data_IF_749505260953
#
_entry.id   IF_749505260953
#
_cell.length_a   1.000
_cell.length_b   1.000
_cell.length_c   1.000
_cell.angle_alpha   90.00
_cell.angle_beta   90.00
_cell.angle_gamma   90.00
#
_symmetry.space_group_name_H-M   'P 1'
#
loop_
_entity.id
_entity.type
_entity.pdbx_description
1 polymer ?
#
# COMPACT_ATOMS: atom_id res chain seq x y z
N UNK A 1 -16.22 47.05 17.14
CA UNK A 1 -15.70 45.90 16.00
C UNK A 1 -15.74 44.20 16.76
N UNK A 2 -17.69 43.84 16.39
CA UNK A 2 -17.17 43.23 17.23
C UNK A 2 -16.55 41.72 15.81
N UNK A 3 -15.66 40.83 16.08
CA UNK A 3 -15.20 39.85 15.49
C UNK A 3 -16.46 39.16 15.46
N UNK A 4 -17.08 38.66 14.29
CA UNK A 4 -18.17 37.21 14.72
C UNK A 4 -17.02 36.15 14.30
N UNK A 5 -17.36 35.33 15.42
CA UNK A 5 -16.49 33.94 15.38
C UNK A 5 -17.20 33.38 14.01
N UNK A 6 -16.53 33.67 13.27
CA UNK A 6 -16.59 32.33 12.05
C UNK A 6 -17.02 31.38 12.59
N UNK A 7 -18.11 30.02 12.65
CA UNK A 7 -18.58 29.17 12.92
C UNK A 7 -17.09 28.32 12.23
N UNK A 8 -16.08 27.47 12.78
CA UNK A 8 -15.10 26.91 12.51
C UNK A 8 -16.05 25.79 11.60
N UNK A 9 -15.84 25.93 9.78
CA UNK A 9 -16.17 24.79 9.05
C UNK A 9 -15.29 23.68 9.26
N UNK A 10 -15.72 22.68 9.93
CA UNK A 10 -14.72 21.48 9.99
C UNK A 10 -13.76 21.17 9.14
N UNK A 11 -12.86 21.13 9.26
CA UNK A 11 -11.47 20.77 7.92
C UNK A 11 -12.01 19.28 7.66
N UNK A 12 -11.79 19.07 6.14
CA UNK A 12 -11.88 17.76 5.98
C UNK A 12 -11.01 16.97 6.83
N UNK A 13 -10.89 15.64 6.97
CA UNK A 13 -9.74 14.64 7.43
C UNK A 13 -9.29 13.55 6.67
N UNK A 14 -8.22 13.69 6.45
CA UNK A 14 -7.64 12.69 4.85
C UNK A 14 -6.52 11.58 5.53
N UNK A 15 -7.18 10.54 5.57
CA UNK A 15 -6.62 9.22 5.79
C UNK A 15 -5.84 8.57 4.39
N UNK A 16 -4.32 8.80 4.30
CA UNK A 16 -3.63 8.64 3.64
C UNK A 16 -2.35 7.76 3.91
N UNK A 17 -2.40 6.16 2.94
CA UNK A 17 -1.32 5.97 3.27
C UNK A 17 -0.11 6.72 2.81
N UNK A 18 1.11 6.15 3.52
CA UNK A 18 2.61 6.59 3.79
C UNK A 18 3.16 6.59 2.07
N UNK A 19 3.68 4.68 2.01
CA UNK A 19 4.35 4.52 1.25
C UNK A 19 3.64 4.58 -0.62
N UNK A 20 4.53 4.82 -1.42
CA UNK A 20 3.99 5.13 -2.32
C UNK A 20 3.13 6.49 -2.94
N UNK A 21 2.36 7.03 -2.04
CA UNK A 21 1.63 7.98 -1.86
C UNK A 21 2.59 9.62 -1.89
N UNK A 22 3.44 9.08 -0.64
CA UNK A 22 4.69 10.30 -0.38
C UNK A 22 6.03 9.85 -0.27
N UNK A 23 6.64 8.46 -0.78
CA UNK A 23 7.66 8.37 -1.12
C UNK A 23 8.03 7.61 -2.26
N UNK A 24 9.15 7.50 -2.91
CA UNK A 24 9.77 7.22 -3.90
C UNK A 24 10.16 5.54 -3.97
N UNK A 25 9.30 4.47 -4.07
CA UNK A 25 9.85 2.88 -3.87
C UNK A 25 10.73 2.73 -4.79
N UNK A 26 11.00 3.29 -5.73
CA UNK A 26 12.09 2.60 -6.50
C UNK A 26 13.39 1.71 -5.90
N UNK A 27 13.76 2.55 -5.26
CA UNK A 27 15.29 2.67 -4.45
C UNK A 27 15.50 1.26 -3.60
N UNK A 28 14.51 1.37 -2.96
CA UNK A 28 13.87 0.09 -1.63
C UNK A 28 13.33 -1.09 -2.28
N UNK A 29 12.70 -1.18 -3.24
CA UNK A 29 12.29 -2.11 -4.28
C UNK A 29 13.44 -3.02 -5.15
N UNK A 30 14.19 -2.21 -5.67
CA UNK A 30 15.94 -2.76 -6.24
C UNK A 30 16.16 -3.29 -5.45
N UNK A 31 16.45 -2.76 -4.09
CA UNK A 31 17.88 -2.98 -3.05
C UNK A 31 17.22 -4.59 -2.80
N UNK A 32 15.26 -4.26 -2.41
CA UNK A 32 14.91 -5.57 -2.07
C UNK A 32 14.69 -7.16 -2.50
N UNK A 33 14.62 -6.62 -4.08
CA UNK A 33 15.33 -7.46 -5.48
C UNK A 33 16.65 -8.38 -5.33
N UNK A 34 17.40 -7.54 -5.00
CA UNK A 34 18.71 -7.54 -5.16
C UNK A 34 19.15 -8.50 -3.97
N UNK A 35 18.75 -8.63 -2.16
CA UNK A 35 18.65 -9.30 -1.80
C UNK A 35 17.47 -10.99 -1.72
N UNK A 36 16.76 -10.28 -2.52
CA UNK A 36 16.20 -11.71 -3.20
C UNK A 36 17.06 -12.50 -3.53
N UNK A 37 17.96 -12.13 -4.66
CA UNK A 37 18.67 -12.87 -5.73
C UNK A 37 19.56 -13.13 -4.90
N UNK A 38 20.63 -12.29 -4.62
CA UNK A 38 21.70 -12.61 -3.52
C UNK A 38 21.40 -14.42 -2.56
N UNK A 39 20.15 -13.72 -2.14
CA UNK A 39 19.83 -14.57 -0.58
C UNK A 39 19.79 -16.03 -1.56
N UNK A 40 18.98 -16.41 -2.80
CA UNK A 40 19.11 -17.17 -3.72
C UNK A 40 19.82 -17.89 -3.89
N UNK A 41 20.87 -17.37 -4.34
CA UNK A 41 22.17 -17.56 -5.05
C UNK A 41 23.34 -18.34 -3.79
N UNK A 42 22.92 -17.82 -2.89
CA UNK A 42 23.64 -18.22 -1.14
C UNK A 42 23.45 -19.43 -1.07
N UNK A 43 21.74 -19.62 -1.14
CA UNK A 43 21.44 -21.19 -0.38
C UNK A 43 21.34 -22.19 -1.41
N UNK A 44 21.23 -22.02 -2.59
CA UNK A 44 21.63 -22.52 -3.56
C UNK A 44 22.93 -23.19 -3.94
N UNK A 45 23.80 -22.39 -3.67
CA UNK A 45 24.81 -22.35 -3.96
C UNK A 45 25.21 -21.78 -5.68
N UNK A 46 24.38 -21.24 -6.36
CA UNK A 46 24.32 -21.45 -8.10
C UNK A 46 24.34 -19.66 -8.49
N UNK A 47 25.18 -19.51 -9.49
CA UNK A 47 25.68 -18.18 -10.17
C UNK A 47 24.74 -17.49 -9.75
N UNK A 48 24.96 -16.04 -9.66
CA UNK A 48 23.50 -15.27 -9.40
C UNK A 48 23.22 -14.70 -11.09
N UNK A 49 24.05 -14.79 -11.89
CA UNK A 49 23.36 -15.69 -13.44
C UNK A 49 22.22 -16.61 -13.48
N UNK A 50 22.20 -17.42 -13.09
CA UNK A 50 21.36 -18.79 -12.93
C UNK A 50 20.28 -18.07 -12.24
N UNK A 51 20.18 -17.57 -11.34
CA UNK A 51 18.96 -17.03 -10.28
C UNK A 51 18.52 -16.23 -10.97
N UNK A 52 18.96 -15.40 -11.67
CA UNK A 52 18.64 -13.81 -12.46
C UNK A 52 17.58 -14.53 -14.24
N UNK A 53 18.27 -15.69 -14.42
CA UNK A 53 17.00 -16.20 -15.56
C UNK A 53 16.04 -16.91 -15.01
N UNK A 54 16.05 -17.50 -13.77
CA UNK A 54 15.02 -18.39 -13.19
C UNK A 54 13.66 -17.42 -12.69
N UNK A 55 14.49 -16.41 -11.88
CA UNK A 55 13.69 -15.30 -11.89
C UNK A 55 12.81 -14.38 -12.59
N UNK A 56 13.41 -13.98 -13.55
CA UNK A 56 13.25 -13.71 -15.37
C UNK A 56 11.95 -14.92 -15.71
N UNK A 57 11.88 -15.80 -15.62
CA UNK A 57 10.81 -16.94 -15.78
C UNK A 57 9.57 -17.18 -14.66
N UNK A 58 9.60 -17.21 -13.63
CA UNK A 58 8.61 -16.66 -12.79
C UNK A 58 8.08 -15.81 -12.68
N UNK A 59 8.81 -14.44 -13.08
CA UNK A 59 8.11 -13.17 -13.21
C UNK A 59 7.68 -13.09 -14.77
N UNK A 60 7.57 -13.65 -15.70
CA UNK A 60 6.84 -14.06 -16.86
C UNK A 60 6.12 -14.58 -17.01
N UNK A 61 5.71 -15.47 -15.74
CA UNK A 61 4.52 -16.58 -15.33
C UNK A 61 3.23 -15.24 -14.42
N UNK A 62 3.87 -14.72 -13.69
CA UNK A 62 3.22 -14.17 -12.24
C UNK A 62 2.45 -12.69 -13.87
N UNK A 63 3.31 -12.07 -14.62
CA UNK A 63 2.84 -11.31 -15.65
C UNK A 63 1.61 -12.29 -16.81
N UNK A 64 1.21 -13.44 -16.57
CA UNK A 64 0.05 -13.34 -17.24
C UNK A 64 -0.93 -13.64 -16.82
N UNK A 65 -0.73 -14.24 -15.52
CA UNK A 65 -1.64 -14.40 -14.42
C UNK A 65 -1.82 -13.53 -13.34
N UNK A 66 -1.30 -12.00 -12.87
CA UNK A 66 -1.25 -11.65 -11.96
C UNK A 66 -2.33 -11.74 -10.57
N UNK A 67 -3.93 -12.03 -11.26
CA UNK A 67 -4.89 -12.36 -10.03
C UNK A 67 -4.71 -13.19 -9.55
N UNK A 68 -4.19 -14.37 -10.07
CA UNK A 68 -3.59 -15.58 -9.13
C UNK A 68 -2.46 -15.22 -8.12
N UNK A 69 -1.82 -14.45 -8.45
CA UNK A 69 -0.36 -14.47 -7.45
C UNK A 69 -0.71 -12.93 -6.79
N UNK A 70 -0.18 -12.80 -5.62
CA UNK A 70 -0.36 -11.81 -5.12
C UNK A 70 0.54 -12.27 -2.98
N UNK A 71 0.29 -11.10 -2.42
CA UNK A 71 0.51 -11.61 -1.04
C UNK A 71 -0.82 -11.97 -0.67
N UNK A 72 -0.77 -13.48 0.34
CA UNK A 72 -1.64 -14.13 0.61
C UNK A 72 -1.31 -14.04 2.66
N UNK A 73 -2.59 -14.21 2.80
CA UNK A 73 -3.16 -14.43 4.40
C UNK A 73 -3.91 -14.98 4.75
N UNK A 74 -4.27 -16.50 5.32
CA UNK A 74 -5.12 -17.35 5.90
C UNK A 74 -5.22 -18.11 4.19
N UNK A 75 -4.49 -18.26 3.01
CA UNK A 75 -4.41 -18.85 1.92
C UNK A 75 -5.37 -17.96 0.99
N UNK A 76 -5.66 -16.78 1.69
CA UNK A 76 -6.33 -15.88 0.32
C UNK A 76 -5.26 -14.86 -0.15
N UNK A 77 -5.87 -14.47 -1.20
CA UNK A 77 -4.73 -13.07 -1.94
C UNK A 77 -5.49 -11.80 -1.51
N UNK A 78 -4.94 -11.03 -0.57
CA UNK A 78 -4.94 -9.87 0.46
C UNK A 78 -4.39 -8.98 -0.68
N UNK A 79 -3.37 -9.05 -1.91
CA UNK A 79 -3.45 -7.72 -2.39
C UNK A 79 -2.76 -8.54 -3.82
N UNK A 80 -2.74 -8.04 -5.31
CA UNK A 80 -2.22 -8.57 -6.01
C UNK A 80 -0.92 -8.54 -6.49
N UNK A 81 -0.12 -9.18 -6.85
CA UNK A 81 1.36 -9.21 -7.48
C UNK A 81 1.54 -7.51 -7.93
N UNK A 82 0.79 -7.07 -9.29
CA UNK A 82 1.28 -6.23 -10.08
C UNK A 82 0.47 -4.77 -9.07
N UNK A 83 -0.05 -4.79 -8.37
CA UNK A 83 -0.18 -3.52 -7.74
C UNK A 83 1.02 -2.44 -7.06
N UNK A 84 1.80 -3.21 -6.72
CA UNK A 84 3.01 -2.57 -5.61
C UNK A 84 4.54 -3.50 -5.90
N UNK A 85 5.71 -2.83 -5.85
CA UNK A 85 6.69 -3.60 -6.39
C UNK A 85 6.95 -4.93 -4.84
N UNK A 86 6.76 -4.38 -4.32
CA UNK A 86 6.93 -5.42 -2.93
C UNK A 86 5.89 -6.34 -3.00
N UNK A 87 5.12 -6.12 -3.35
CA UNK A 87 4.03 -7.30 -3.26
C UNK A 87 4.25 -8.56 -4.54
N UNK A 88 4.97 -7.46 -5.56
CA UNK A 88 5.76 -8.78 -6.89
C UNK A 88 6.71 -9.25 -5.75
N UNK A 89 7.42 -8.96 -5.55
CA UNK A 89 8.94 -9.46 -4.41
C UNK A 89 8.00 -10.94 -3.61
N UNK A 90 7.03 -10.16 -2.68
CA UNK A 90 6.30 -11.41 -2.54
C UNK A 90 5.97 -12.82 -3.26
N UNK A 91 5.45 -12.83 -4.16
CA UNK A 91 4.50 -13.22 -4.96
C UNK A 91 5.65 -13.80 -6.19
N UNK A 92 6.87 -13.32 -6.22
CA UNK A 92 8.16 -14.32 -6.82
C UNK A 92 8.19 -15.47 -5.99
N UNK A 93 8.32 -15.02 -5.05
CA UNK A 93 8.69 -16.29 -4.24
C UNK A 93 7.82 -16.53 -3.54
N UNK A 94 6.52 -16.81 -3.79
CA UNK A 94 5.59 -17.95 -3.41
C UNK A 94 5.25 -18.21 -4.80
N UNK A 95 5.47 -18.06 -5.99
CA UNK A 95 5.57 -18.74 -7.11
C UNK A 95 6.77 -19.74 -7.22
N UNK A 96 7.63 -19.91 -7.05
CA UNK A 96 8.62 -20.69 -6.90
C UNK A 96 8.05 -22.16 -6.30
N UNK A 97 7.38 -21.71 -5.12
CA UNK A 97 6.65 -23.10 -4.76
C UNK A 97 5.94 -23.38 -5.85
N UNK A 98 5.08 -22.87 -6.08
CA UNK A 98 4.04 -23.11 -7.33
C UNK A 98 4.62 -23.74 -8.47
N UNK A 99 5.08 -23.37 -9.28
CA UNK A 99 6.19 -23.98 -10.30
C UNK A 99 6.71 -24.82 -9.75
N UNK A 100 7.28 -25.23 -8.70
CA UNK A 100 7.85 -26.42 -8.50
C UNK A 100 6.78 -27.09 -8.12
N UNK A 101 5.69 -27.44 -7.53
CA UNK A 101 4.81 -28.47 -7.46
C UNK A 101 3.77 -28.10 -9.13
N UNK A 102 4.05 -27.90 -9.64
CA UNK A 102 3.87 -27.94 -11.23
C UNK A 102 4.60 -29.06 -11.94
N UNK A 103 6.20 -29.11 -11.40
CA UNK A 103 7.09 -29.78 -12.16
C UNK A 103 8.35 -28.71 -12.78
N UNK A 104 8.35 -27.89 -12.55
CA UNK A 104 9.18 -26.84 -12.97
C UNK A 104 10.15 -27.36 -12.58
N UNK A 105 11.64 -27.71 -13.33
CA UNK A 105 12.78 -28.34 -12.79
C UNK A 105 13.61 -27.32 -11.84
N UNK A 106 13.99 -26.84 -12.54
CA UNK A 106 14.14 -25.27 -11.91
C UNK A 106 13.99 -24.76 -10.45
N UNK A 107 13.01 -24.54 -10.49
CA UNK A 107 11.55 -24.31 -9.21
C UNK A 107 11.35 -25.12 -8.29
N UNK A 108 11.93 -26.49 -8.80
CA UNK A 108 12.02 -27.45 -7.92
C UNK A 108 13.43 -27.39 -6.92
N UNK A 109 14.75 -27.30 -8.04
CA UNK A 109 15.47 -27.39 -7.23
C UNK A 109 15.78 -26.16 -6.22
N UNK A 110 15.12 -24.86 -6.65
CA UNK A 110 15.45 -23.57 -5.60
C UNK A 110 14.44 -24.49 -4.52
N UNK A 111 13.09 -24.76 -4.58
CA UNK A 111 12.45 -24.80 -3.29
C UNK A 111 13.17 -26.09 -2.46
N UNK A 112 13.60 -27.16 -2.78
CA UNK A 112 14.23 -27.98 -2.37
C UNK A 112 15.21 -27.43 -1.63
N UNK A 113 16.33 -26.83 -1.71
CA UNK A 113 17.29 -26.16 -1.40
C UNK A 113 16.63 -25.43 -0.24
N UNK A 114 15.57 -24.52 -0.83
CA UNK A 114 15.20 -23.27 0.96
C UNK A 114 14.80 -24.30 1.64
N UNK A 115 14.20 -25.23 1.74
CA UNK A 115 13.81 -26.81 2.46
C UNK A 115 14.72 -26.94 3.46
N UNK A 116 15.66 -27.42 2.52
CA UNK A 116 17.76 -27.94 3.26
C UNK A 116 17.74 -26.89 3.90
N UNK A 117 17.76 -25.54 3.88
CA UNK A 117 18.24 -24.11 4.28
C UNK A 117 17.37 -23.93 5.22
N UNK A 118 16.31 -24.82 5.65
CA UNK A 118 15.66 -24.29 7.32
C UNK A 118 14.38 -23.53 7.18
N UNK A 119 13.93 -23.19 6.06
CA UNK A 119 12.87 -22.83 5.47
C UNK A 119 11.77 -23.55 5.70
N UNK A 120 10.32 -23.43 5.98
CA UNK A 120 9.41 -24.50 6.18
C UNK A 120 8.50 -24.00 4.56
N UNK A 121 8.68 -23.07 4.36
CA UNK A 121 8.15 -22.38 3.15
C UNK A 121 8.87 -21.15 2.29
N UNK A 122 8.32 -20.72 0.89
CA UNK A 122 8.92 -19.74 0.53
C UNK A 122 8.67 -18.42 0.85
N UNK A 123 7.37 -17.77 1.62
CA UNK A 123 6.88 -17.10 2.05
C UNK A 123 7.67 -16.53 3.22
N UNK A 124 8.93 -17.21 4.42
CA UNK A 124 9.41 -17.39 4.85
C UNK A 124 10.12 -16.51 4.78
N UNK A 125 11.22 -16.85 3.81
CA UNK A 125 12.36 -16.55 2.93
C UNK A 125 12.06 -15.18 2.51
N UNK A 126 11.44 -15.16 1.34
CA UNK A 126 10.65 -13.67 1.11
C UNK A 126 10.48 -12.75 1.90
N UNK A 127 9.60 -13.02 3.37
CA UNK A 127 10.19 -11.92 4.34
C UNK A 127 11.08 -11.61 4.68
N UNK A 128 12.18 -12.93 5.20
CA UNK A 128 13.34 -12.50 5.77
C UNK A 128 13.74 -11.65 4.53
N UNK A 129 14.35 -11.96 3.62
CA UNK A 129 14.94 -11.36 2.35
C UNK A 129 14.28 -9.69 2.42
N UNK A 130 12.94 -9.75 2.16
CA UNK A 130 12.32 -7.91 2.60
C UNK A 130 12.92 -7.50 3.72
N UNK A 131 13.00 -7.60 4.63
CA UNK A 131 13.32 -7.25 5.54
C UNK A 131 14.95 -7.39 5.48
N UNK A 132 15.67 -7.73 5.05
CA UNK A 132 17.02 -7.87 5.01
C UNK A 132 17.29 -6.72 3.90
N UNK A 133 16.74 -6.29 2.59
CA UNK A 133 17.20 -5.69 1.91
C UNK A 133 16.48 -4.17 1.95
N UNK A 134 15.18 -4.36 2.61
CA UNK A 134 14.59 -2.75 3.17
C UNK A 134 15.46 -2.57 4.15
N UNK A 135 15.82 -2.82 4.76
CA UNK A 135 17.11 -2.57 6.33
C UNK A 135 17.66 -1.93 5.81
N UNK A 136 18.82 -2.65 4.85
CA UNK A 136 19.95 -2.13 4.34
C UNK A 136 19.79 -0.70 4.19
N UNK A 137 18.94 -0.40 2.87
CA UNK A 137 18.48 0.37 2.50
C UNK A 137 18.08 2.01 3.02
N UNK A 138 17.41 1.57 3.78
CA UNK A 138 16.37 2.87 5.03
C UNK A 138 17.49 3.12 5.99
N UNK A 139 18.38 2.08 6.41
CA UNK A 139 19.38 2.62 6.90
C UNK A 139 20.51 3.66 6.21
N UNK A 140 21.16 3.06 5.27
CA UNK A 140 21.92 3.84 4.38
C UNK A 140 21.19 5.64 3.77
N UNK A 141 19.91 5.02 3.48
CA UNK A 141 19.01 5.97 2.59
C UNK A 141 18.21 6.86 3.70
N UNK A 142 17.23 6.06 4.27
CA UNK A 142 16.01 6.21 5.21
C UNK A 142 14.71 6.30 3.91
N UNK A 143 13.27 6.98 4.32
CA UNK A 143 12.90 6.83 3.42
C UNK A 143 12.66 7.86 2.25
N UNK A 144 12.53 7.88 0.76
CA UNK A 144 13.12 8.83 0.09
C UNK A 144 11.62 8.92 -0.18
N UNK A 145 11.54 10.70 0.34
CA UNK A 145 9.86 11.31 0.05
C UNK A 145 10.20 11.86 -1.60
N UNK A 146 9.06 12.05 -1.77
CA UNK A 146 8.67 12.57 -3.33
C UNK A 146 9.30 14.04 -3.19
N UNK A 147 9.91 14.58 -4.50
CA UNK A 147 10.11 15.80 -4.24
C UNK A 147 9.19 17.23 -3.72
N UNK A 148 8.11 17.14 -4.05
CA UNK A 148 6.74 17.75 -4.02
C UNK A 148 6.40 17.59 -2.21
N UNK A 149 6.65 16.57 -1.84
CA UNK A 149 6.13 15.66 -0.53
C UNK A 149 5.96 16.56 0.85
N UNK A 150 7.10 17.37 1.03
CA UNK A 150 7.23 18.46 2.29
C UNK A 150 5.82 19.44 1.97
N UNK A 151 6.57 20.21 0.32
CA UNK A 151 5.13 21.41 0.39
C UNK A 151 3.59 21.41 0.24
N UNK A 152 3.53 19.90 -0.24
CA UNK A 152 1.97 19.29 -0.39
C UNK A 152 1.57 19.28 0.89
N UNK A 153 2.14 17.97 2.04
CA UNK A 153 1.94 18.01 3.54
C UNK A 153 1.58 19.38 4.17
N UNK A 154 2.52 20.20 3.82
CA UNK A 154 2.21 21.82 4.45
C UNK A 154 0.91 22.20 3.38
N UNK A 155 0.68 22.04 2.39
CA UNK A 155 -0.49 23.01 1.53
C UNK A 155 -1.76 22.19 2.32
N UNK A 156 -1.43 21.01 2.16
CA UNK A 156 -2.64 20.23 3.07
C UNK A 156 -3.42 20.65 4.27
N UNK A 157 -2.30 20.25 5.20
CA UNK A 157 -2.27 20.75 6.52
C UNK A 157 -2.84 22.12 6.86
N UNK A 158 -3.16 23.02 5.46
CA UNK A 158 -3.59 24.41 6.02
C UNK A 158 -4.86 24.18 5.75
N UNK A 159 -5.58 23.63 5.14
CA UNK A 159 -6.59 23.28 4.90
C UNK A 159 -7.54 21.65 5.47
N UNK A 160 -6.81 20.75 5.49
CA UNK A 160 -7.20 19.46 6.03
C UNK A 160 -6.49 19.07 7.20
N UNK A 161 -7.19 18.23 8.01
CA UNK A 161 -6.56 17.48 9.15
C UNK A 161 -5.68 15.93 8.47
N UNK A 162 -4.64 15.40 8.80
CA UNK A 162 -4.15 15.03 8.22
C UNK A 162 -4.18 13.39 8.70
N UNK A 163 -4.36 12.41 8.61
CA UNK A 163 -3.51 10.49 9.52
C UNK A 163 -3.16 9.94 8.40
N UNK A 164 -1.87 9.82 8.91
CA UNK A 164 -1.22 8.75 7.72
C UNK A 164 -1.72 7.51 8.77
N UNK A 165 -1.92 6.31 7.43
CA UNK A 165 -1.98 4.88 7.88
C UNK A 165 -1.45 4.13 7.11
N UNK A 166 -0.10 3.81 7.64
CA UNK A 166 0.60 2.79 6.94
C UNK A 166 0.79 1.25 7.64
N UNK A 167 1.53 0.04 6.94
CA UNK A 167 2.07 -0.97 7.19
C UNK A 167 3.23 -0.49 8.20
N UNK A 168 4.22 0.18 7.89
CA UNK A 168 5.11 0.95 8.43
C UNK A 168 5.01 1.20 10.11
N UNK A 169 6.03 0.93 11.16
CA UNK A 169 5.97 1.28 12.25
C UNK A 169 5.73 3.04 12.15
N UNK A 170 4.83 2.99 13.70
CA UNK A 170 4.69 4.61 13.56
C UNK A 170 5.77 5.73 13.68
N UNK A 171 6.70 5.33 14.49
CA UNK A 171 8.29 5.38 14.97
C UNK A 171 8.91 5.43 13.39
N UNK A 172 8.66 4.90 12.66
CA UNK A 172 9.77 4.72 11.06
C UNK A 172 8.91 6.37 10.27
N UNK A 173 7.32 6.49 10.26
CA UNK A 173 6.52 7.49 9.43
C UNK A 173 7.02 8.47 10.32
N UNK A 174 7.00 8.62 11.99
CA UNK A 174 7.50 9.88 12.16
C UNK A 174 8.87 10.43 12.46
N UNK A 175 10.07 9.10 12.30
CA UNK A 175 11.44 9.48 12.27
C UNK A 175 11.80 10.00 10.70
N UNK A 176 10.83 10.16 9.66
CA UNK A 176 10.66 10.35 8.58
C UNK A 176 10.57 11.95 8.34
N UNK A 177 9.43 12.46 9.02
CA UNK A 177 8.74 13.55 8.64
C UNK A 177 9.61 14.69 9.69
N UNK A 178 10.00 13.97 10.36
CA UNK A 178 10.53 14.76 11.40
C UNK A 178 11.85 16.04 11.16
N UNK A 179 12.63 15.23 9.87
CA UNK A 179 13.55 15.29 9.41
C UNK A 179 13.26 16.75 8.58
N UNK A 180 12.13 16.77 8.58
CA UNK A 180 11.73 18.28 7.75
C UNK A 180 10.90 18.71 8.26
N UNK A 181 10.93 19.08 9.65
CA UNK A 181 10.17 19.90 11.11
C UNK A 181 8.77 19.31 11.12
N UNK A 182 8.02 18.51 10.78
CA UNK A 182 7.06 17.64 11.09
C UNK A 182 6.70 16.90 11.97
N UNK A 183 5.76 17.23 12.86
CA UNK A 183 5.48 15.98 13.94
C UNK A 183 4.06 15.63 14.21
N UNK A 184 3.57 14.89 14.82
CA UNK A 184 2.31 14.89 15.25
C UNK A 184 1.75 15.46 16.26
N UNK A 185 0.37 15.37 15.86
CA UNK A 185 -0.14 16.75 17.22
C UNK A 185 -0.59 18.10 16.12
N UNK A 186 -0.85 18.92 16.95
CA UNK A 186 -1.56 20.59 15.88
C UNK A 186 -0.38 21.24 15.33
N UNK A 187 -0.68 21.32 14.27
CA UNK A 187 0.37 21.72 13.51
C UNK A 187 0.30 23.50 13.13
N UNK A 188 1.36 24.13 12.49
CA UNK A 188 1.78 25.58 12.34
C UNK A 188 0.56 26.14 11.87
N UNK A 189 0.43 25.20 10.70
CA UNK A 189 -0.62 25.27 9.78
C UNK A 189 -2.20 26.00 10.00
N UNK A 190 -2.49 24.67 11.15
CA UNK A 190 -4.10 24.71 11.25
C UNK A 190 -4.43 23.42 11.74
N UNK A 191 -3.70 22.62 11.05
CA UNK A 191 -4.33 21.26 10.14
C UNK A 191 -3.62 20.21 11.44
N UNK A 192 -4.51 19.73 12.05
CA UNK A 192 -3.81 18.20 13.08
C UNK A 192 -3.05 16.97 12.14
N UNK A 193 -2.28 16.66 12.33
CA UNK A 193 -1.21 15.28 11.89
C UNK A 193 -1.69 14.12 12.64
N UNK A 194 -1.87 13.22 12.76
CA UNK A 194 -1.81 11.90 13.39
C UNK A 194 -1.65 10.76 12.39
N UNK A 195 -0.68 9.79 13.03
CA UNK A 195 0.19 8.82 12.85
C UNK A 195 -0.82 7.33 13.47
N UNK A 196 -0.91 6.46 12.20
CA UNK A 196 -1.30 5.32 12.29
C UNK A 196 -0.48 4.35 12.02
N UNK A 197 0.62 3.93 12.53
CA UNK A 197 1.41 3.04 11.90
C UNK A 197 1.19 1.94 12.63
N UNK A 198 1.19 0.58 11.59
CA UNK A 198 1.50 -0.62 11.93
C UNK A 198 -0.10 -1.16 11.21
N UNK A 199 -0.87 -0.54 10.68
CA UNK A 199 -1.90 -0.79 10.42
C UNK A 199 -2.21 -2.05 9.80
N UNK A 200 -2.12 -3.13 9.85
CA UNK A 200 -2.02 -3.95 9.03
C UNK A 200 -3.25 -4.12 8.44
N UNK A 201 -2.83 -3.60 7.57
CA UNK A 201 -3.76 -3.34 6.00
C UNK A 201 -4.02 -4.86 5.47
N UNK A 202 -2.99 -5.35 5.24
CA UNK A 202 -2.75 -6.90 4.67
C UNK A 202 -3.50 -8.06 5.42
N UNK A 203 -3.76 -7.67 6.50
CA UNK A 203 -3.99 -8.72 7.79
C UNK A 203 -5.42 -9.21 7.55
N UNK A 204 -6.34 -10.28 6.92
CA UNK A 204 -7.49 -10.45 7.04
C UNK A 204 -8.21 -11.13 8.51
N UNK A 205 -9.32 -11.39 8.65
CA UNK A 205 -10.04 -11.85 9.92
C UNK A 205 -10.00 -13.20 9.69
N UNK A 206 -9.97 -14.00 8.45
CA UNK A 206 -10.00 -15.19 7.97
C UNK A 206 -11.69 -15.66 7.61
N UNK A 207 -12.35 -14.70 7.19
CA UNK A 207 -14.03 -15.00 6.97
C UNK A 207 -13.83 -15.35 6.08
N UNK A 208 -14.14 -16.11 5.28
CA UNK A 208 -14.27 -16.48 3.26
C UNK A 208 -15.15 -15.83 2.68
N UNK A 209 -16.19 -15.24 3.14
CA UNK A 209 -17.51 -14.65 2.65
C UNK A 209 -17.40 -13.32 2.27
N UNK A 210 -16.22 -12.70 2.79
CA UNK A 210 -16.04 -11.09 2.20
C UNK A 210 -15.21 -11.04 0.88
N UNK A 211 -15.35 -11.16 -0.01
CA UNK A 211 -14.53 -10.89 -0.85
C UNK A 211 -15.64 -9.82 -2.10
N UNK A 212 -15.36 -8.85 -2.60
CA UNK A 212 -15.87 -8.10 -3.48
C UNK A 212 -15.58 -8.03 -4.82
N UNK A 213 -15.90 -7.92 -5.94
CA UNK A 213 -15.47 -7.80 -7.69
C UNK A 213 -15.26 -6.96 -8.17
N UNK A 214 -13.70 -6.39 -8.51
CA UNK A 214 -13.59 -5.12 -9.26
C UNK A 214 -12.63 -5.64 -10.41
N UNK A 215 -13.11 -4.97 -11.62
CA UNK A 215 -12.81 -5.27 -12.42
C UNK A 215 -12.69 -6.88 -13.26
N UNK A 216 -13.23 -8.11 -13.11
CA UNK A 216 -13.01 -9.26 -12.75
C UNK A 216 -12.22 -10.27 -11.31
N UNK A 217 -11.36 -9.01 -10.75
CA UNK A 217 -10.90 -9.42 -9.76
C UNK A 217 -11.62 -9.77 -8.36
N UNK A 218 -11.81 -10.93 -7.88
CA UNK A 218 -11.69 -10.93 -6.51
C UNK A 218 -11.20 -10.56 -5.40
N UNK A 219 -11.56 -9.81 -4.41
CA UNK A 219 -10.67 -8.56 -3.74
C UNK A 219 -11.17 -8.92 -2.08
N UNK A 220 -10.46 -9.52 -1.58
CA UNK A 220 -10.86 -9.59 0.46
C UNK A 220 -10.65 -8.18 0.77
N UNK A 221 -12.00 -8.03 1.53
CA UNK A 221 -12.11 -6.78 2.12
C UNK A 221 -12.43 -6.96 3.78
N UNK A 222 -12.50 -8.31 4.15
CA UNK A 222 -12.37 -8.65 5.44
C UNK A 222 -11.00 -7.88 6.42
N UNK A 223 -10.46 -6.88 6.40
CA UNK A 223 -9.43 -6.00 7.21
C UNK A 223 -10.03 -5.47 8.47
N UNK A 224 -10.37 -6.61 9.46
CA UNK A 224 -10.11 -6.46 11.02
C UNK A 224 -9.62 -5.06 11.50
N UNK A 225 -8.59 -4.70 11.81
CA UNK A 225 -7.48 -4.19 12.24
C UNK A 225 -7.81 -2.48 11.43
N UNK A 226 -7.80 -2.95 9.73
CA UNK A 226 -8.16 -1.47 9.12
C UNK A 226 -9.40 -0.83 8.88
N UNK A 227 -10.04 -1.52 8.92
CA UNK A 227 -11.56 -1.43 9.75
C UNK A 227 -11.73 -0.76 11.22
N UNK A 228 -10.99 -0.91 11.81
CA UNK A 228 -10.95 -0.04 13.06
C UNK A 228 -10.46 0.95 12.92
N UNK A 229 -9.36 1.48 12.38
CA UNK A 229 -8.71 2.74 11.79
C UNK A 229 -9.97 3.30 11.60
N UNK A 230 -10.50 2.97 10.38
CA UNK A 230 -11.30 3.76 9.93
C UNK A 230 -12.58 4.38 10.28
N UNK A 231 -12.99 3.71 11.22
CA UNK A 231 -14.41 3.69 12.58
C UNK A 231 -13.93 4.93 13.55
N UNK A 232 -12.54 4.96 13.72
CA UNK A 232 -11.74 5.86 14.72
C UNK A 232 -11.21 6.90 13.96
N UNK A 233 -10.92 7.22 13.02
CA UNK A 233 -10.96 8.59 12.28
C UNK A 233 -12.13 9.39 11.45
N UNK A 234 -13.11 7.90 11.22
CA UNK A 234 -13.65 8.36 10.17
C UNK A 234 -13.51 10.01 9.62
N UNK A 235 -12.69 9.38 7.97
CA UNK A 235 -12.14 9.86 7.21
C UNK A 235 -12.95 10.57 6.67
N UNK A 236 -13.05 11.87 5.84
CA UNK A 236 -13.79 12.41 4.72
C UNK A 236 -13.12 11.76 3.43
N UNK A 237 -12.01 11.53 3.52
CA UNK A 237 -11.08 11.07 2.59
C UNK A 237 -10.02 10.09 2.23
N UNK A 238 -10.37 9.16 1.34
CA UNK A 238 -9.31 8.23 1.96
C UNK A 238 -8.44 8.30 0.47
N UNK A 239 -6.58 8.03 0.55
CA UNK A 239 -6.26 8.00 -0.26
C UNK A 239 -4.83 6.71 -0.43
N UNK A 240 -4.69 6.41 -1.02
CA UNK A 240 -3.69 5.41 -1.36
C UNK A 240 -3.31 4.55 -2.62
N UNK A 241 -2.08 4.30 -2.89
CA UNK A 241 -1.90 4.00 -4.13
C UNK A 241 -1.81 2.19 -4.51
N UNK A 242 -2.12 1.51 -3.36
CA UNK A 242 -2.44 -0.11 -3.73
C UNK A 242 -4.20 -0.04 -3.62
N UNK A 243 -4.99 -0.11 -4.89
CA UNK A 243 -6.32 -0.49 -4.59
C UNK A 243 -6.97 -1.39 -3.71
N UNK A 244 -7.00 -2.63 -3.86
CA UNK A 244 -6.61 -3.56 -3.03
C UNK A 244 -6.69 -3.65 -1.21
N UNK A 245 -5.38 -2.77 -1.44
CA UNK A 245 -5.54 -2.77 0.67
C UNK A 245 -5.96 -1.35 1.42
N UNK A 246 -5.88 -0.49 0.13
CA UNK A 246 -6.11 1.05 0.76
C UNK A 246 -7.42 1.52 0.75
N UNK A 247 -7.92 0.80 -0.90
CA UNK A 247 -9.77 1.33 -1.14
C UNK A 247 -10.34 0.43 -1.23
N UNK A 248 -10.67 -0.81 -1.38
CA UNK A 248 -11.21 -2.03 -1.79
C UNK A 248 -12.43 -1.67 -0.31
N UNK A 249 -11.66 -1.52 0.82
CA UNK A 249 -12.63 -1.88 1.99
C UNK A 249 -13.42 -0.46 1.95
N UNK A 250 -12.53 0.73 1.88
CA UNK A 250 -13.41 1.99 2.31
C UNK A 250 -14.28 1.98 1.20
N UNK A 251 -14.44 1.68 0.19
CA UNK A 251 -15.61 1.87 -1.04
C UNK A 251 -16.49 0.89 -0.69
N UNK A 252 -16.38 -0.15 0.41
CA UNK A 252 -17.65 -1.04 0.81
C UNK A 252 -18.06 -0.46 1.97
N UNK A 253 -17.51 -0.20 2.58
CA UNK A 253 -17.94 0.37 4.09
C UNK A 253 -19.23 2.26 2.98
N UNK A 254 -18.78 2.96 2.82
CA UNK A 254 -18.86 3.82 1.63
C UNK A 254 -20.48 3.57 1.51
N UNK A 255 -20.88 2.37 0.52
CA UNK A 255 -22.28 1.41 0.31
C UNK A 255 -22.57 0.83 0.88
N UNK A 256 -22.04 1.02 2.43
CA UNK A 256 -22.71 -0.12 3.29
C UNK A 256 -23.11 0.44 4.46
N UNK A 257 -22.66 1.88 5.08
CA UNK A 257 -22.58 2.31 6.14
C UNK A 257 -23.12 4.05 5.74
N UNK A 258 -23.92 4.34 6.56
CA UNK A 258 -24.93 5.88 6.23
C UNK A 258 -23.33 6.85 6.65
N UNK A 259 -22.66 6.75 7.24
CA UNK A 259 -21.78 7.46 8.29
C UNK A 259 -20.56 7.63 6.87
N UNK A 260 -20.08 6.58 5.80
CA UNK A 260 -18.90 6.81 5.36
C UNK A 260 -19.56 7.28 4.22
N UNK A 261 -21.33 7.37 3.54
CA UNK A 261 -21.95 7.51 2.45
C UNK A 261 -21.29 8.24 1.67
N UNK A 262 -20.31 9.61 2.32
CA UNK A 262 -20.06 11.16 1.70
C UNK A 262 -18.84 11.18 1.64
N UNK A 263 -17.52 9.86 2.25
CA UNK A 263 -16.58 9.60 2.00
C UNK A 263 -15.59 9.37 -0.01
N UNK A 264 -14.91 10.37 0.23
CA UNK A 264 -14.17 9.92 -1.09
C UNK A 264 -12.94 9.36 -1.14
N UNK A 265 -12.92 8.42 -2.27
CA UNK A 265 -11.82 7.43 -2.10
C UNK A 265 -10.70 8.05 -3.48
N UNK A 266 -9.33 8.43 -3.29
CA UNK A 266 -8.79 8.67 -4.20
C UNK A 266 -7.37 7.94 -4.36
N UNK A 267 -7.04 7.07 -5.44
CA UNK A 267 -5.98 6.05 -5.93
C UNK A 267 -4.89 7.48 -6.61
N UNK A 268 -4.11 7.06 -5.74
CA UNK A 268 -2.51 7.97 -6.29
C UNK A 268 -1.91 6.94 -7.54
N UNK A 269 -2.09 7.22 -8.63
CA UNK A 269 -1.65 6.70 -9.92
C UNK A 269 -0.12 6.87 -9.84
N UNK A 270 0.81 5.65 -9.45
CA UNK A 270 2.17 5.42 -9.87
C UNK A 270 2.32 5.05 -10.99
N UNK A 271 3.96 5.11 -11.17
CA UNK A 271 4.52 4.05 -12.54
C UNK A 271 3.72 2.60 -12.63
N UNK A 272 3.66 1.79 -11.44
CA UNK A 272 3.29 0.24 -11.06
C UNK A 272 1.59 0.05 -10.86
N UNK A 273 1.09 1.09 -10.60
CA UNK A 273 -0.43 1.07 -11.07
C UNK A 273 -1.25 -0.03 -12.07
N UNK A 274 -1.48 -0.55 -11.67
CA UNK A 274 -1.74 -1.77 -12.47
C UNK A 274 -2.96 -1.19 -13.82
N UNK A 275 -3.67 -1.33 -14.74
CA UNK A 275 -4.54 -1.44 -15.92
C UNK A 275 -5.98 -1.09 -15.13
N UNK A 276 -6.05 -2.50 -14.75
CA UNK A 276 -7.48 -2.81 -13.91
C UNK A 276 -8.00 -1.63 -13.02
N UNK A 277 -6.71 -1.04 -12.00
CA UNK A 277 -7.19 -0.36 -11.04
C UNK A 277 -7.69 1.17 -11.78
N UNK A 278 -6.91 1.20 -12.61
CA UNK A 278 -6.80 2.71 -13.47
C UNK A 278 -8.21 2.70 -14.40
N UNK A 279 -8.75 1.68 -14.81
CA UNK A 279 -10.32 1.60 -15.45
C UNK A 279 -11.26 1.35 -14.52
N UNK A 280 -11.25 1.16 -13.21
CA UNK A 280 -11.98 1.76 -11.67
C UNK A 280 -12.48 3.23 -11.89
N UNK A 281 -11.62 4.40 -11.97
CA UNK A 281 -11.22 5.54 -12.13
C UNK A 281 -11.88 6.28 -13.15
N UNK A 282 -11.66 5.66 -14.47
CA UNK A 282 -12.34 6.07 -15.58
C UNK A 282 -13.88 5.91 -15.50
N UNK A 283 -14.51 4.28 -15.12
CA UNK A 283 -15.60 3.63 -15.46
C UNK A 283 -16.50 4.53 -15.34
N UNK A 284 -16.27 5.57 -14.20
CA UNK A 284 -17.71 6.26 -13.35
C UNK A 284 -18.64 5.15 -13.07
N UNK A 285 -17.62 3.81 -12.24
CA UNK A 285 -18.35 3.20 -11.14
C UNK A 285 -19.13 4.61 -10.01
N UNK A 286 -19.99 4.62 -9.70
CA UNK A 286 -20.85 5.83 -8.81
C UNK A 286 -19.77 5.51 -7.56
N UNK A 287 -19.23 4.93 -7.23
CA UNK A 287 -18.88 4.88 -5.75
C UNK A 287 -17.96 5.93 -5.32
N UNK A 288 -17.70 6.86 -6.15
CA UNK A 288 -16.83 7.83 -5.72
C UNK A 288 -15.43 7.43 -5.30
N UNK A 289 -14.94 6.68 -6.40
CA UNK A 289 -13.51 6.74 -6.34
C UNK A 289 -12.90 7.57 -7.58
N UNK A 290 -11.51 7.84 -7.58
CA UNK A 290 -11.11 9.45 -8.36
C UNK A 290 -9.68 9.03 -8.54
N UNK A 291 -8.63 9.46 -8.95
CA UNK A 291 -7.41 9.10 -9.08
C UNK A 291 -6.57 10.75 -9.20
N UNK A 292 -5.50 10.61 -8.34
CA UNK A 292 -4.46 11.66 -8.75
C UNK A 292 -3.10 11.22 -9.16
N UNK A 293 -2.38 12.21 -9.23
CA UNK A 293 -0.70 11.95 -9.85
C UNK A 293 -0.09 12.59 -9.53
N UNK A 294 0.03 13.03 -8.25
CA UNK A 294 0.94 14.32 -7.31
C UNK A 294 0.04 14.43 -5.65
N UNK A 295 0.98 14.10 -4.41
CA UNK A 295 0.08 14.61 -3.64
C UNK A 295 0.14 16.03 -3.31
N UNK A 296 0.67 16.80 -4.35
CA UNK A 296 -0.11 18.45 -4.48
C UNK A 296 -1.25 18.49 -4.92
N UNK A 297 -1.99 17.82 -5.71
CA UNK A 297 -3.54 18.04 -6.07
C UNK A 297 -4.07 17.60 -4.81
N UNK A 298 -4.00 17.13 -3.34
CA UNK A 298 -4.84 16.90 -2.52
C UNK A 298 -5.11 18.27 -1.66
N UNK A 299 -4.11 19.36 -1.68
CA UNK A 299 -4.77 20.37 -0.92
C UNK A 299 -5.73 20.60 -2.12
N UNK A 300 -5.77 20.81 -3.31
CA UNK A 300 -7.14 21.42 -4.36
C UNK A 300 -7.96 20.27 -4.11
N UNK A 301 -8.27 19.24 -4.07
CA UNK A 301 -9.06 18.25 -3.75
C UNK A 301 -9.84 18.40 -2.56
N UNK A 302 -9.12 19.34 -1.78
CA UNK A 302 -9.60 19.57 -0.28
C UNK A 302 -11.00 20.56 -0.15
N UNK A 303 -10.45 21.73 -1.22
CA UNK A 303 -11.13 22.70 -1.30
C UNK A 303 -12.91 22.12 -2.51
N UNK A 304 -12.77 21.47 -2.83
CA UNK A 304 -13.64 21.52 -3.96
C UNK A 304 -14.76 20.17 -3.45
N UNK A 305 -13.95 19.20 -2.03
CA UNK A 305 -15.17 18.25 -1.54
C UNK A 305 -16.81 19.23 -1.76
N UNK A 306 -17.67 18.28 -1.61
CA UNK A 306 -18.64 18.97 -1.09
C UNK A 306 -19.02 19.21 0.06
N UNK A 307 -19.01 20.47 0.45
CA UNK A 307 -19.53 20.74 1.90
C UNK A 307 -21.07 20.38 1.81
N UNK A 308 -21.10 19.09 2.91
CA UNK A 308 -22.57 19.04 2.66
C UNK A 308 -23.68 19.82 3.14
N UNK A 309 -24.38 20.71 2.43
CA UNK A 309 -25.58 21.13 2.90
C UNK A 309 -26.02 21.41 4.16
N UNK A 310 -25.72 22.12 5.22
CA UNK A 310 -26.02 22.37 6.30
C UNK A 310 -27.31 21.40 6.69
N UNK A 311 -27.03 20.61 8.26
CA UNK A 311 -28.04 19.87 8.51
C UNK A 311 -29.08 20.25 9.17
#
# INVERSE_FOLDING_TARGET
MRFLHMAHVDKPKFLVDFDGVWTELSGQARAVDEAREQGLARITEWPLREIRLVMAQVQAELDLHPAAHGWRDHGRITAFSDEDPFLTHNSLCAAIQILAEEGHPRCLHLYEALRKGGYENTNELGSELFHEGSAAYLKASGHALLPEAVDSLSALLRVADVVFCSNFSTDAIAATWRRYGFSAGQTPWGGRLTLRGNAQKHVLTGDPGTCEAYNGRSTAVDRGHYLAILEEERPDVVVGDVFSLDLALPLVLKRSKPHFKNMVCLLKITRYTPPWSLELCRGGAGDGLFSIHSPSELATCATTLPKEGGR
#
